data_IF_285515007764
#
_entry.id   IF_285515007764
#
_cell.length_a   1.000
_cell.length_b   1.000
_cell.length_c   1.000
_cell.angle_alpha   90.00
_cell.angle_beta   90.00
_cell.angle_gamma   90.00
#
_symmetry.space_group_name_H-M   'P 1'
#
loop_
_entity.id
_entity.type
_entity.pdbx_description
1 polymer ?
#
# COMPACT_ATOMS: atom_id res chain seq x y z
N UNK A 1 -1.46 -36.66 1.02
CA UNK A 1 -2.70 -36.28 -0.46
C UNK A 1 -1.60 -35.58 -1.82
N UNK A 2 -1.14 -35.89 -2.70
CA UNK A 2 -0.40 -35.78 -3.53
C UNK A 2 -0.43 -34.07 -3.70
N UNK A 3 0.49 -33.21 -3.54
CA UNK A 3 0.18 -31.59 -3.68
C UNK A 3 0.24 -31.32 -5.16
N UNK A 4 1.25 -32.19 -5.95
CA UNK A 4 0.16 -31.59 -7.36
C UNK A 4 -0.91 -32.19 -7.59
N UNK A 5 -1.75 -33.22 -7.62
CA UNK A 5 -2.91 -33.32 -7.58
C UNK A 5 -3.51 -31.78 -7.04
N UNK A 6 -3.61 -31.66 -6.07
CA UNK A 6 -4.18 -30.92 -5.27
C UNK A 6 -4.03 -29.57 -6.27
N UNK A 7 -2.60 -29.15 -6.69
CA UNK A 7 -2.81 -27.97 -7.53
C UNK A 7 -3.10 -28.33 -9.31
N UNK A 8 -3.15 -29.45 -9.46
CA UNK A 8 -4.20 -29.40 -11.44
C UNK A 8 -5.68 -29.57 -10.72
N UNK A 9 -6.11 -30.12 -9.08
CA UNK A 9 -7.55 -29.42 -9.23
C UNK A 9 -7.95 -27.94 -8.97
N UNK A 10 -6.99 -27.49 -8.10
CA UNK A 10 -7.37 -26.45 -8.14
C UNK A 10 -7.25 -25.39 -9.31
N UNK A 11 -6.07 -25.64 -9.77
CA UNK A 11 -6.07 -24.92 -11.09
C UNK A 11 -7.58 -25.21 -12.38
N UNK A 12 -7.56 -26.61 -12.33
CA UNK A 12 -9.01 -26.98 -13.37
C UNK A 12 -10.15 -26.18 -12.36
N UNK A 13 -10.94 -25.77 -11.04
CA UNK A 13 -11.84 -24.97 -10.52
C UNK A 13 -11.52 -23.86 -11.03
N UNK A 14 -10.40 -23.11 -10.82
CA UNK A 14 -10.10 -21.62 -11.50
C UNK A 14 -10.66 -21.58 -12.81
N UNK A 15 -10.29 -22.63 -13.93
CA UNK A 15 -10.73 -22.27 -14.89
C UNK A 15 -12.44 -22.62 -14.77
N UNK A 16 -13.41 -23.35 -14.38
CA UNK A 16 -14.56 -23.17 -14.18
C UNK A 16 -15.32 -22.09 -13.83
N UNK A 17 -14.57 -21.41 -12.56
CA UNK A 17 -14.91 -20.10 -11.98
C UNK A 17 -14.77 -19.34 -13.17
N UNK A 18 -14.05 -19.12 -14.10
CA UNK A 18 -13.60 -17.91 -14.85
C UNK A 18 -14.91 -18.52 -15.88
N UNK A 19 -15.54 -19.43 -15.74
CA UNK A 19 -16.51 -19.88 -16.67
C UNK A 19 -16.28 -20.46 -18.32
N UNK A 20 -14.76 -21.19 -17.79
CA UNK A 20 -14.14 -22.51 -18.95
C UNK A 20 -15.52 -23.26 -19.23
N UNK A 21 -16.32 -23.75 -20.61
CA UNK A 21 -16.95 -24.27 -20.97
C UNK A 21 -16.51 -25.75 -21.30
N UNK A 22 -16.18 -26.44 -20.63
CA UNK A 22 -15.53 -27.80 -20.34
C UNK A 22 -15.94 -28.48 -21.57
N UNK A 23 -17.47 -28.29 -22.09
CA UNK A 23 -18.20 -29.24 -22.84
C UNK A 23 -18.29 -28.76 -24.06
N UNK A 24 -18.12 -27.51 -24.65
CA UNK A 24 -18.22 -27.07 -25.50
C UNK A 24 -16.55 -27.37 -26.12
N UNK A 25 -15.57 -27.42 -25.40
CA UNK A 25 -14.24 -27.41 -25.59
C UNK A 25 -14.04 -28.72 -26.06
N UNK A 26 -14.73 -29.97 -25.21
CA UNK A 26 -14.32 -31.28 -25.36
C UNK A 26 -15.24 -32.09 -26.59
N UNK A 27 -16.16 -31.17 -27.10
CA UNK A 27 -16.70 -31.24 -28.25
C UNK A 27 -16.26 -30.82 -29.51
N UNK A 28 -16.12 -29.68 -29.83
CA UNK A 28 -14.86 -29.10 -30.02
C UNK A 28 -13.59 -29.65 -30.97
N UNK A 29 -12.85 -29.97 -29.76
CA UNK A 29 -11.30 -30.19 -30.19
C UNK A 29 -10.90 -31.80 -29.95
N UNK A 30 -12.56 -32.43 -29.27
CA UNK A 30 -12.39 -33.68 -29.35
C UNK A 30 -11.12 -34.55 -28.38
N UNK A 31 -10.98 -33.44 -27.47
CA UNK A 31 -9.75 -33.44 -26.20
C UNK A 31 -10.58 -34.19 -24.86
N UNK A 32 -10.36 -34.74 -24.24
CA UNK A 32 -10.49 -34.88 -22.75
C UNK A 32 -10.05 -33.94 -21.77
N UNK A 33 -11.00 -32.94 -21.49
CA UNK A 33 -11.20 -31.88 -20.43
C UNK A 33 -11.55 -32.26 -18.87
N UNK A 34 -10.53 -32.62 -18.46
CA UNK A 34 -11.03 -32.86 -16.50
C UNK A 34 -9.59 -32.11 -15.94
N UNK A 35 -10.00 -32.35 -14.61
CA UNK A 35 -8.52 -32.25 -13.78
C UNK A 35 -7.08 -32.32 -14.38
N UNK A 36 -6.88 -33.64 -14.75
CA UNK A 36 -5.70 -34.46 -14.95
C UNK A 36 -5.12 -34.20 -16.59
N UNK A 37 -5.99 -33.38 -17.47
CA UNK A 37 -5.85 -32.64 -18.92
C UNK A 37 -4.03 -32.53 -19.05
N UNK A 38 -3.45 -32.23 -18.26
CA UNK A 38 -1.83 -32.06 -18.03
C UNK A 38 -1.41 -32.73 -17.47
N UNK A 39 -1.89 -33.56 -16.96
CA UNK A 39 -0.79 -34.81 -16.15
C UNK A 39 0.10 -35.50 -17.25
N UNK A 40 -0.40 -35.56 -19.01
CA UNK A 40 0.66 -35.71 -19.98
C UNK A 40 0.62 -34.18 -20.76
N UNK A 41 1.63 -34.06 -21.82
CA UNK A 41 1.97 -33.29 -22.64
C UNK A 41 0.97 -32.91 -23.55
N UNK A 42 -0.24 -32.18 -23.22
CA UNK A 42 -1.36 -32.15 -23.97
C UNK A 42 -1.47 -30.66 -25.03
N UNK A 43 -0.31 -30.75 -25.65
CA UNK A 43 -0.53 -29.31 -26.35
C UNK A 43 -1.68 -28.65 -26.88
N UNK A 44 -2.81 -29.63 -27.73
CA UNK A 44 -4.31 -28.32 -27.66
C UNK A 44 -4.57 -28.21 -26.85
N UNK A 45 -4.83 -28.75 -25.64
CA UNK A 45 -5.16 -28.21 -24.13
C UNK A 45 -4.74 -27.06 -24.17
N UNK A 46 -3.37 -27.28 -23.93
CA UNK A 46 -2.75 -25.82 -23.88
C UNK A 46 -2.95 -24.78 -24.04
N UNK A 47 -3.12 -24.74 -25.46
CA UNK A 47 -3.27 -23.74 -26.89
C UNK A 47 -4.68 -23.54 -26.41
N UNK A 48 -5.78 -23.98 -26.46
CA UNK A 48 -7.47 -23.79 -26.30
C UNK A 48 -7.09 -23.13 -24.48
N UNK A 49 -6.35 -23.57 -23.63
CA UNK A 49 -6.54 -23.12 -21.95
C UNK A 49 -5.88 -21.77 -22.19
N UNK A 50 -4.83 -21.56 -22.61
CA UNK A 50 -3.83 -20.35 -22.73
C UNK A 50 -4.38 -19.09 -23.65
N UNK A 51 -5.64 -19.13 -24.93
CA UNK A 51 -6.21 -18.72 -25.66
C UNK A 51 -7.34 -18.13 -24.58
N UNK A 52 -8.14 -18.80 -23.76
CA UNK A 52 -9.09 -18.59 -23.12
C UNK A 52 -9.05 -17.60 -22.03
N UNK A 53 -7.56 -17.64 -20.99
CA UNK A 53 -6.55 -17.23 -19.99
C UNK A 53 -6.65 -16.23 -20.71
N UNK A 54 -6.01 -15.97 -22.11
CA UNK A 54 -5.88 -14.27 -22.19
C UNK A 54 -6.76 -14.02 -22.48
N UNK A 55 -8.02 -14.34 -23.32
CA UNK A 55 -8.98 -13.96 -23.38
C UNK A 55 -10.20 -13.26 -22.58
N UNK A 56 -9.61 -13.84 -21.17
CA UNK A 56 -10.63 -13.65 -19.71
C UNK A 56 -9.16 -12.00 -19.04
N UNK A 57 -8.51 -12.16 -19.72
CA UNK A 57 -7.35 -11.65 -19.03
C UNK A 57 -6.87 -9.99 -20.16
N UNK A 58 -7.60 -9.93 -20.90
CA UNK A 58 -6.91 -8.98 -22.04
C UNK A 58 -8.47 -8.12 -22.35
N UNK A 59 -8.90 -7.59 -21.61
CA UNK A 59 -9.80 -6.85 -21.33
C UNK A 59 -9.25 -5.10 -21.56
N UNK A 60 -8.01 -5.32 -20.90
CA UNK A 60 -6.63 -4.26 -21.11
C UNK A 60 -5.72 -4.60 -22.22
N UNK A 61 -6.04 -5.12 -22.70
CA UNK A 61 -4.63 -5.02 -24.13
C UNK A 61 -5.16 -5.86 -25.22
N UNK A 62 -6.08 -5.67 -25.89
CA UNK A 62 -6.45 -5.86 -27.44
C UNK A 62 -5.71 -5.71 -28.71
N UNK A 63 -4.54 -4.86 -28.09
CA UNK A 63 -3.28 -4.12 -28.47
C UNK A 63 -2.23 -4.86 -28.66
N UNK A 64 -1.78 -6.52 -28.02
CA UNK A 64 -0.54 -6.97 -27.99
C UNK A 64 -1.13 -8.26 -28.28
N UNK A 65 -2.44 -8.83 -28.07
CA UNK A 65 -2.39 -10.59 -28.61
C UNK A 65 -3.46 -11.03 -29.76
N UNK A 66 -3.41 -10.09 -30.45
CA UNK A 66 -4.42 -9.91 -31.76
C UNK A 66 -3.70 -10.92 -32.44
N UNK A 67 -3.48 -12.49 -32.37
CA UNK A 67 -3.08 -13.51 -32.98
C UNK A 67 -4.84 -14.11 -33.68
N UNK A 68 -4.56 -14.77 -34.61
CA UNK A 68 -5.93 -15.33 -35.34
C UNK A 68 -6.05 -16.93 -34.56
N UNK A 69 -7.58 -16.83 -33.79
CA UNK A 69 -8.10 -17.85 -33.30
C UNK A 69 -8.97 -18.30 -34.35
N UNK A 70 -8.78 -19.65 -34.39
CA UNK A 70 -8.27 -20.08 -34.13
C UNK A 70 -7.09 -20.57 -35.02
N UNK A 71 -6.24 -21.49 -34.59
CA UNK A 71 -4.75 -21.72 -35.35
C UNK A 71 -4.64 -23.11 -36.19
N UNK A 72 -4.62 -22.37 -37.03
CA UNK A 72 -5.09 -23.35 -38.89
C UNK A 72 -3.94 -24.28 -39.27
N UNK A 73 -2.84 -23.12 -39.14
CA UNK A 73 -1.59 -23.17 -39.60
C UNK A 73 0.07 -23.61 -38.63
N UNK A 74 1.10 -24.23 -39.16
CA UNK A 74 1.78 -24.31 -37.93
C UNK A 74 2.86 -23.32 -37.96
N UNK A 75 2.76 -21.94 -38.56
CA UNK A 75 3.57 -20.74 -38.48
C UNK A 75 2.82 -20.06 -37.54
N UNK A 76 1.52 -19.80 -37.31
CA UNK A 76 0.45 -19.21 -36.42
C UNK A 76 0.93 -19.94 -35.01
N UNK A 77 0.72 -21.56 -34.98
CA UNK A 77 1.02 -21.86 -33.90
C UNK A 77 2.46 -21.21 -32.92
N UNK A 78 3.54 -21.20 -33.74
CA UNK A 78 4.82 -20.88 -33.65
C UNK A 78 4.73 -19.77 -32.85
N UNK A 79 3.80 -18.92 -33.86
CA UNK A 79 3.72 -17.42 -33.32
C UNK A 79 3.26 -17.29 -31.64
N UNK A 80 2.13 -17.89 -31.93
CA UNK A 80 1.32 -18.21 -30.86
C UNK A 80 1.82 -19.19 -29.59
N UNK A 81 2.30 -19.69 -29.82
CA UNK A 81 3.63 -20.40 -28.85
C UNK A 81 4.55 -19.37 -28.07
N UNK A 82 5.39 -18.56 -28.89
CA UNK A 82 5.98 -17.15 -28.74
C UNK A 82 5.98 -16.37 -28.08
N UNK A 83 5.02 -15.56 -28.65
CA UNK A 83 4.01 -15.00 -27.66
C UNK A 83 3.73 -15.04 -26.10
N UNK A 84 2.96 -16.34 -26.16
CA UNK A 84 2.48 -16.64 -24.88
C UNK A 84 3.70 -16.96 -23.95
N UNK A 85 4.88 -17.36 -24.69
CA UNK A 85 6.00 -17.81 -24.05
C UNK A 85 6.39 -16.61 -23.42
N UNK A 86 6.74 -15.30 -23.90
CA UNK A 86 7.18 -13.95 -23.73
C UNK A 86 6.26 -13.46 -22.81
N UNK A 87 5.09 -13.55 -23.18
CA UNK A 87 3.90 -13.04 -22.10
C UNK A 87 3.90 -13.71 -20.50
N UNK A 88 3.53 -14.96 -20.64
CA UNK A 88 4.15 -15.66 -19.48
C UNK A 88 5.51 -15.46 -18.26
N UNK A 89 6.42 -14.90 -19.31
CA UNK A 89 7.91 -14.09 -18.59
C UNK A 89 7.56 -13.40 -18.08
N UNK A 90 7.13 -12.48 -19.07
CA UNK A 90 6.73 -11.00 -18.69
C UNK A 90 5.84 -10.80 -17.32
N UNK A 91 4.94 -11.58 -17.03
CA UNK A 91 3.71 -11.96 -15.86
C UNK A 91 5.05 -12.29 -14.69
N UNK A 92 5.69 -13.50 -15.00
CA UNK A 92 6.53 -13.92 -13.81
C UNK A 92 7.53 -12.90 -13.46
N UNK A 93 8.08 -12.21 -14.51
CA UNK A 93 8.96 -10.89 -14.42
C UNK A 93 8.08 -10.01 -13.64
N UNK A 94 7.11 -9.40 -13.73
CA UNK A 94 5.97 -8.67 -12.90
C UNK A 94 5.92 -9.08 -11.37
N UNK A 95 5.75 -10.44 -11.37
CA UNK A 95 5.60 -11.14 -9.99
C UNK A 95 6.89 -11.30 -9.17
N UNK A 96 8.02 -11.28 -9.79
CA UNK A 96 9.21 -11.14 -8.87
C UNK A 96 9.23 -9.48 -8.31
N UNK A 97 9.17 -8.55 -9.36
CA UNK A 97 8.82 -7.05 -8.84
C UNK A 97 7.93 -6.95 -7.56
N UNK A 98 6.66 -7.59 -7.88
CA UNK A 98 5.67 -7.25 -6.52
C UNK A 98 6.29 -7.60 -5.57
N UNK A 99 6.72 -8.92 -5.36
CA UNK A 99 7.20 -9.85 -4.23
C UNK A 99 8.01 -8.92 -3.91
N UNK A 100 8.78 -8.05 -4.51
CA UNK A 100 10.07 -7.19 -3.56
C UNK A 100 9.31 -6.19 -3.18
N UNK A 101 8.48 -5.17 -4.21
CA UNK A 101 7.77 -4.43 -3.29
C UNK A 101 7.16 -4.51 -2.21
N UNK A 102 6.51 -5.77 -2.03
CA UNK A 102 5.68 -6.11 -0.58
C UNK A 102 6.94 -6.11 0.43
N UNK A 103 8.15 -6.94 0.19
CA UNK A 103 8.82 -6.71 0.91
C UNK A 103 9.54 -5.65 1.74
N UNK A 104 9.34 -4.82 0.65
CA UNK A 104 9.81 -3.09 1.16
C UNK A 104 8.83 -2.85 1.76
N UNK A 105 7.80 -2.87 1.56
CA UNK A 105 6.56 -2.47 2.02
C UNK A 105 5.89 -2.94 3.61
N UNK A 106 6.36 -4.07 3.52
CA UNK A 106 6.44 -4.94 5.21
C UNK A 106 7.43 -3.65 5.90
N UNK A 107 8.85 -3.93 5.53
CA UNK A 107 9.82 -3.49 6.06
C UNK A 107 9.56 -1.67 6.63
N UNK A 108 8.74 -1.26 5.33
CA UNK A 108 8.99 0.41 5.89
C UNK A 108 7.88 0.53 7.09
N UNK A 109 6.76 -0.47 7.00
CA UNK A 109 5.77 -0.65 8.20
C UNK A 109 6.31 -0.97 9.20
N UNK A 110 7.15 -1.99 9.36
CA UNK A 110 8.06 -2.11 10.89
C UNK A 110 8.89 -0.84 11.45
N UNK A 111 9.03 -0.24 10.37
CA UNK A 111 9.95 0.92 10.45
C UNK A 111 8.93 2.23 11.04
N UNK A 112 7.98 2.42 10.60
CA UNK A 112 7.35 3.21 10.82
C UNK A 112 6.59 3.10 12.19
N UNK A 113 5.92 1.72 12.43
CA UNK A 113 5.45 1.40 13.43
C UNK A 113 6.69 1.29 14.95
N UNK A 114 8.04 1.84 14.84
CA UNK A 114 8.71 1.79 15.64
C UNK A 114 9.07 3.28 15.74
N UNK A 115 9.22 3.66 14.81
CA UNK A 115 9.37 5.48 14.53
C UNK A 115 8.13 6.01 15.23
N UNK A 116 7.11 5.69 15.21
CA UNK A 116 6.09 6.61 15.39
C UNK A 116 5.85 7.15 16.80
N UNK A 117 6.20 6.10 17.97
CA UNK A 117 5.77 6.88 19.14
C UNK A 117 6.70 7.62 19.52
N UNK A 118 8.15 7.08 19.16
CA UNK A 118 9.60 8.00 19.33
C UNK A 118 9.02 9.85 18.82
N UNK A 119 8.57 9.98 17.31
CA UNK A 119 8.12 11.37 16.83
C UNK A 119 7.53 11.76 17.59
N UNK A 120 6.40 10.73 18.15
CA UNK A 120 5.15 11.82 18.70
C UNK A 120 5.40 12.18 20.50
N UNK A 121 6.34 11.50 20.82
CA UNK A 121 6.75 12.23 22.35
C UNK A 121 7.83 13.06 22.23
N UNK A 122 8.28 13.41 21.86
CA UNK A 122 9.52 14.47 21.66
C UNK A 122 10.08 14.36 20.31
N UNK A 123 9.99 15.48 19.54
CA UNK A 123 10.45 15.54 17.81
C UNK A 123 11.77 16.15 18.10
N UNK A 124 11.70 16.88 19.36
CA UNK A 124 13.42 17.79 19.30
C UNK A 124 14.55 16.94 19.38
N UNK A 125 14.15 15.46 20.33
CA UNK A 125 15.30 14.96 20.51
C UNK A 125 16.06 14.45 19.76
N UNK A 126 15.99 14.22 18.50
CA UNK A 126 16.37 13.32 17.71
C UNK A 126 17.05 13.92 16.47
N UNK A 127 18.41 14.22 17.43
CA UNK A 127 19.46 15.55 15.93
C UNK A 127 20.16 14.25 15.50
N UNK A 128 19.99 14.09 13.92
CA UNK A 128 21.06 13.51 12.79
C UNK A 128 22.10 14.42 12.75
N UNK A 129 23.27 13.61 12.23
CA UNK A 129 24.81 14.15 12.14
C UNK A 129 24.15 14.78 10.76
N UNK A 130 24.44 15.71 10.74
CA UNK A 130 24.00 16.69 9.42
C UNK A 130 25.34 16.43 8.40
N UNK A 131 26.36 16.18 8.54
CA UNK A 131 27.45 16.42 7.83
C UNK A 131 27.47 14.76 7.07
N UNK A 132 26.72 13.87 7.26
CA UNK A 132 26.48 12.71 6.79
C UNK A 132 25.83 13.22 5.74
N UNK A 133 24.60 13.80 5.97
CA UNK A 133 23.23 14.30 5.23
C UNK A 133 23.60 15.03 4.19
N UNK A 134 24.30 15.28 3.24
CA UNK A 134 24.93 15.78 2.11
C UNK A 134 23.47 15.52 1.30
N UNK A 135 22.57 16.23 1.51
CA UNK A 135 21.69 16.43 1.07
C UNK A 135 21.63 17.56 -0.06
N UNK A 136 22.41 17.30 -1.25
CA UNK A 136 22.17 18.16 -2.54
C UNK A 136 21.13 18.06 -3.09
N UNK A 137 20.36 19.29 -2.97
CA UNK A 137 18.75 19.22 -3.24
C UNK A 137 18.97 20.26 -4.82
N UNK A 138 19.28 19.44 -6.01
CA UNK A 138 19.22 19.60 -7.27
C UNK A 138 18.02 20.77 -7.30
N UNK A 139 18.57 21.79 -7.79
CA UNK A 139 17.17 23.07 -8.34
C UNK A 139 16.17 22.54 -9.17
N UNK A 140 16.08 21.35 -9.82
CA UNK A 140 14.77 20.85 -10.33
C UNK A 140 13.64 20.26 -9.50
N UNK A 141 14.58 19.98 -7.81
CA UNK A 141 13.59 19.55 -7.21
C UNK A 141 13.09 20.22 -6.25
N UNK A 142 13.75 21.44 -6.38
CA UNK A 142 13.16 22.59 -5.56
C UNK A 142 12.32 23.41 -6.68
N UNK A 143 12.12 23.74 -8.15
CA UNK A 143 11.14 23.94 -8.78
C UNK A 143 10.31 23.29 -8.85
N UNK A 144 10.05 21.74 -8.32
CA UNK A 144 8.87 20.80 -8.84
C UNK A 144 8.00 21.03 -6.82
N UNK A 145 9.25 20.93 -6.33
CA UNK A 145 8.32 21.22 -4.70
C UNK A 145 8.55 22.71 -3.98
N UNK A 146 7.66 23.79 -3.97
CA UNK A 146 7.69 24.89 -3.63
C UNK A 146 7.87 24.48 -1.87
N UNK A 147 6.87 23.65 -0.95
CA UNK A 147 7.49 22.67 0.13
C UNK A 147 8.89 22.72 0.76
N UNK A 148 9.58 22.12 -0.14
CA UNK A 148 11.19 22.53 -0.36
C UNK A 148 11.82 23.91 0.07
N UNK A 149 11.21 24.69 -0.20
CA UNK A 149 12.16 25.62 -0.23
C UNK A 149 11.44 26.56 0.70
N UNK A 150 10.24 26.09 1.22
CA UNK A 150 9.89 26.57 2.80
C UNK A 150 10.35 26.29 3.86
N UNK A 151 10.68 24.83 3.75
CA UNK A 151 11.45 24.25 4.97
C UNK A 151 13.02 24.73 5.32
N UNK A 152 13.19 26.10 4.36
CA UNK A 152 14.30 26.75 4.30
C UNK A 152 15.66 25.70 3.59
N UNK A 153 16.65 27.03 3.26
CA UNK A 153 17.59 26.13 2.84
C UNK A 153 18.22 25.56 4.23
N UNK A 154 18.75 23.99 4.04
CA UNK A 154 19.48 23.20 5.23
C UNK A 154 20.27 23.49 4.38
N UNK A 155 21.01 24.58 4.33
CA UNK A 155 22.15 25.50 4.72
C UNK A 155 22.82 24.63 5.82
N UNK A 156 23.40 23.57 5.90
CA UNK A 156 23.84 22.57 7.31
C UNK A 156 25.28 23.83 7.64
N UNK A 157 25.24 24.51 8.02
CA UNK A 157 26.09 25.44 9.10
C UNK A 157 25.23 24.94 10.82
N UNK A 158 24.41 24.49 10.90
CA UNK A 158 24.44 23.38 11.56
C UNK A 158 24.65 22.05 11.52
N UNK A 159 25.03 21.56 12.35
CA UNK A 159 26.21 19.69 11.92
C UNK A 159 25.11 19.33 12.55
N UNK A 160 23.43 19.42 12.76
CA UNK A 160 22.59 18.31 13.23
C UNK A 160 21.14 18.80 12.75
N UNK A 161 20.42 17.78 12.38
CA UNK A 161 19.30 17.78 11.29
C UNK A 161 18.16 17.21 12.23
N UNK A 162 17.22 17.69 12.51
CA UNK A 162 16.23 16.62 13.32
C UNK A 162 15.51 15.94 12.67
N UNK A 163 15.54 14.47 13.07
CA UNK A 163 15.00 13.41 12.20
C UNK A 163 13.41 13.48 11.65
N UNK A 164 12.58 14.53 12.63
CA UNK A 164 11.30 14.89 12.05
C UNK A 164 11.60 15.50 10.59
N UNK A 165 11.92 16.67 10.27
CA UNK A 165 12.92 17.06 9.47
C UNK A 165 13.34 16.81 8.20
N UNK A 166 14.22 15.60 8.26
CA UNK A 166 14.53 14.50 7.58
C UNK A 166 13.56 13.75 6.79
N UNK A 167 12.49 13.17 7.83
CA UNK A 167 11.72 12.46 7.36
C UNK A 167 10.27 12.99 6.48
N UNK A 168 10.61 14.30 6.58
CA UNK A 168 9.78 15.41 5.77
C UNK A 168 10.39 15.29 4.46
N UNK A 169 11.06 15.93 4.62
CA UNK A 169 12.08 15.53 3.05
C UNK A 169 12.26 14.35 2.25
N UNK A 170 12.27 13.83 3.34
CA UNK A 170 11.97 12.34 2.67
C UNK A 170 10.74 11.70 2.09
N UNK A 171 9.70 12.11 2.87
CA UNK A 171 8.12 12.19 2.81
C UNK A 171 7.88 12.84 0.91
N UNK A 172 8.36 14.41 1.03
CA UNK A 172 8.39 14.97 -0.45
C UNK A 172 9.03 14.33 -1.25
N UNK A 173 10.43 13.61 -1.38
CA UNK A 173 11.23 12.94 -2.44
C UNK A 173 10.37 11.81 -3.14
N UNK A 174 9.54 10.96 -1.78
CA UNK A 174 8.61 9.91 -2.27
C UNK A 174 7.64 10.55 -2.76
N UNK A 175 6.82 11.54 -2.60
CA UNK A 175 5.81 11.83 -3.43
C UNK A 175 6.29 12.40 -4.70
N UNK A 176 7.08 12.90 -4.92
CA UNK A 176 7.98 13.31 -6.37
C UNK A 176 8.04 12.42 -7.29
N UNK A 177 8.87 11.43 -6.57
CA UNK A 177 9.34 9.65 -7.39
C UNK A 177 7.76 9.09 -7.75
N UNK A 178 6.62 9.11 -7.14
CA UNK A 178 5.55 8.56 -7.42
C UNK A 178 4.78 9.43 -8.43
N UNK A 179 4.45 10.56 -8.15
CA UNK A 179 4.10 11.80 -9.38
C UNK A 179 4.87 11.37 -11.10
N UNK A 180 6.26 11.46 -10.61
CA UNK A 180 7.34 11.20 -11.86
C UNK A 180 6.92 9.84 -12.65
N UNK A 181 7.01 8.56 -11.51
CA UNK A 181 6.45 7.10 -12.12
C UNK A 181 5.14 6.99 -12.96
N UNK A 182 4.14 7.56 -12.30
CA UNK A 182 2.76 7.96 -12.99
C UNK A 182 2.83 8.42 -14.39
N UNK A 183 3.46 9.76 -14.49
CA UNK A 183 3.99 10.27 -16.03
C UNK A 183 4.96 9.87 -16.69
N UNK A 184 5.25 8.39 -16.47
CA UNK A 184 6.20 7.83 -17.37
C UNK A 184 7.07 7.88 -17.56
N UNK A 185 7.42 9.42 -17.15
CA UNK A 185 8.80 10.14 -17.54
C UNK A 185 9.87 9.24 -16.77
N UNK A 186 10.67 8.40 -17.12
CA UNK A 186 11.63 7.41 -16.90
C UNK A 186 13.44 7.78 -16.71
N UNK A 187 13.34 9.27 -17.39
CA UNK A 187 14.46 10.06 -17.40
C UNK A 187 14.56 10.62 -16.19
N UNK A 188 13.63 11.44 -15.38
CA UNK A 188 13.98 12.31 -14.69
C UNK A 188 13.52 11.44 -13.23
N UNK A 189 13.26 9.75 -13.94
CA UNK A 189 13.63 8.87 -12.44
C UNK A 189 15.13 8.56 -12.39
N UNK A 190 15.95 8.40 -13.39
CA UNK A 190 17.26 9.08 -13.16
C UNK A 190 17.89 9.77 -12.43
N UNK A 191 17.45 10.82 -12.37
CA UNK A 191 18.21 11.95 -11.87
C UNK A 191 17.43 11.73 -9.88
N UNK A 192 16.42 10.97 -10.00
CA UNK A 192 16.08 10.99 -8.39
C UNK A 192 16.87 9.93 -8.33
N UNK A 193 17.54 8.88 -9.28
CA UNK A 193 18.05 8.00 -8.67
C UNK A 193 19.68 7.83 -8.12
N UNK A 194 19.89 9.22 -8.48
CA UNK A 194 21.20 10.20 -7.64
C UNK A 194 21.14 10.33 -6.31
N UNK A 195 19.99 10.58 -6.19
CA UNK A 195 19.41 10.47 -4.38
C UNK A 195 19.66 9.33 -4.16
N UNK A 196 19.16 8.11 -4.58
CA UNK A 196 18.91 6.62 -4.16
C UNK A 196 20.48 6.44 -3.37
N UNK A 197 21.49 6.62 -4.24
CA UNK A 197 22.95 6.77 -3.79
C UNK A 197 23.42 7.52 -2.76
N UNK A 198 22.88 8.80 -2.39
CA UNK A 198 22.80 9.27 -1.20
C UNK A 198 22.44 8.85 -0.23
N UNK A 199 21.39 8.28 -0.32
CA UNK A 199 20.65 7.20 0.75
C UNK A 199 20.75 5.87 0.44
N UNK A 200 22.21 5.34 1.18
CA UNK A 200 22.34 3.99 1.34
C UNK A 200 21.00 3.45 3.04
N UNK A 201 20.11 3.38 2.62
CA UNK A 201 18.78 3.10 3.22
C UNK A 201 19.31 2.19 4.51
N UNK A 202 19.59 1.47 3.92
CA UNK A 202 20.44 -0.22 4.86
C UNK A 202 21.55 0.72 5.56
N UNK A 203 22.65 1.72 5.37
CA UNK A 203 23.44 2.24 6.37
C UNK A 203 22.39 2.93 7.37
N UNK A 204 21.84 4.16 7.09
CA UNK A 204 20.70 4.90 7.77
C UNK A 204 20.03 3.93 8.99
N UNK A 205 19.29 2.99 8.23
CA UNK A 205 18.95 1.71 9.16
C UNK A 205 19.19 1.56 10.63
N UNK A 206 21.06 0.63 10.18
CA UNK A 206 21.92 0.52 10.93
C UNK A 206 22.35 1.28 12.04
N UNK A 207 22.25 2.26 11.73
CA UNK A 207 22.44 4.02 12.67
C UNK A 207 22.06 4.06 13.60
N UNK A 208 20.50 3.64 12.82
CA UNK A 208 19.19 4.21 13.44
C UNK A 208 18.78 2.68 14.68
N UNK A 209 18.95 2.24 14.28
CA UNK A 209 18.65 0.87 15.25
C UNK A 209 20.17 0.80 16.28
N UNK A 210 21.64 1.22 15.91
CA UNK A 210 22.83 1.19 16.94
C UNK A 210 22.43 2.43 17.99
N UNK A 211 21.44 3.28 17.45
CA UNK A 211 21.13 4.41 18.11
C UNK A 211 19.72 4.26 19.01
N UNK A 212 18.50 3.47 18.58
CA UNK A 212 17.84 2.78 19.42
C UNK A 212 18.71 1.93 20.42
N UNK A 213 19.24 0.89 20.10
CA UNK A 213 20.26 -0.20 21.39
C UNK A 213 20.94 0.42 21.98
N UNK A 214 21.40 1.59 22.04
CA UNK A 214 22.15 2.50 23.01
C UNK A 214 20.82 3.42 23.82
N UNK A 215 20.04 3.73 23.11
CA UNK A 215 18.81 4.29 24.06
C UNK A 215 18.24 3.44 24.65
N UNK A 216 18.07 2.32 24.71
CA UNK A 216 17.16 0.81 25.14
C UNK A 216 17.97 0.37 26.52
N UNK A 217 19.13 0.59 26.15
CA UNK A 217 20.34 0.61 27.30
C UNK A 217 20.64 1.49 28.48
N UNK A 218 20.00 2.92 27.45
CA UNK A 218 20.33 4.13 29.09
C UNK A 218 18.81 3.62 29.56
N UNK A 219 17.93 3.90 28.55
CA UNK A 219 16.68 3.29 29.72
C UNK A 219 16.48 2.11 30.40
N UNK A 220 16.96 1.03 30.52
CA UNK A 220 17.58 -0.06 31.24
C UNK A 220 18.13 0.07 32.65
N UNK A 221 19.34 0.91 32.16
CA UNK A 221 20.46 1.29 33.65
C UNK A 221 19.17 2.37 34.11
N UNK A 222 18.47 3.45 33.62
CA UNK A 222 17.82 4.18 34.87
C UNK A 222 16.44 3.61 35.35
N UNK A 223 16.51 2.48 34.83
CA UNK A 223 14.89 2.01 35.40
C UNK A 223 15.68 1.06 36.75
N UNK A 224 16.74 0.66 36.55
CA UNK A 224 17.73 -0.12 37.15
C UNK A 224 18.27 0.87 38.63
N UNK A 225 18.70 1.72 38.28
CA UNK A 225 18.77 3.16 39.46
C UNK A 225 18.13 2.91 39.93
N UNK A 226 16.89 3.71 39.20
CA UNK A 226 15.80 4.12 39.81
C UNK A 226 15.10 2.66 40.87
N UNK A 227 15.10 1.60 40.77
CA UNK A 227 15.05 0.62 41.12
C UNK A 227 15.96 0.23 42.75
N UNK A 228 17.21 0.41 42.41
CA UNK A 228 18.04 0.50 43.90
C UNK A 228 17.84 1.78 44.47
N UNK A 229 17.42 3.12 43.97
CA UNK A 229 16.71 4.49 45.23
C UNK A 229 15.71 3.69 45.83
N UNK A 230 14.83 3.47 45.13
CA UNK A 230 13.63 2.73 45.91
C UNK A 230 13.88 2.04 47.23
N UNK A 231 14.66 0.79 46.66
CA UNK A 231 15.48 -0.20 47.40
C UNK A 231 16.07 0.32 48.96
N UNK A 232 16.56 1.41 47.91
CA UNK A 232 17.68 2.02 49.34
C UNK A 232 16.75 3.00 50.57
N UNK A 233 15.66 3.73 49.64
CA UNK A 233 14.90 4.58 50.62
C UNK A 233 13.53 3.87 51.53
N UNK A 234 13.42 2.54 50.86
CA UNK A 234 13.04 1.49 51.53
C UNK A 234 13.29 1.51 52.78
N UNK A 235 14.96 0.65 52.75
CA UNK A 235 15.91 0.23 53.22
C UNK A 235 15.88 1.44 54.21
N UNK A 236 16.25 2.54 54.10
CA UNK A 236 16.76 3.52 54.92
C UNK A 236 16.11 4.26 56.04
N UNK A 237 14.76 3.65 56.13
CA UNK A 237 13.54 3.88 57.31
C UNK A 237 13.12 5.36 57.41
N UNK A 238 12.88 6.17 55.89
CA UNK A 238 13.04 7.60 55.79
C UNK A 238 11.70 8.36 55.81
N UNK A 239 11.14 8.20 57.80
CA UNK A 239 10.11 9.76 57.77
C UNK A 239 8.50 9.36 57.55
N UNK A 240 7.95 9.66 58.06
CA UNK A 240 6.88 9.53 57.23
C UNK A 240 6.10 10.52 56.23
N UNK A 241 7.32 11.95 56.43
CA UNK A 241 6.83 12.96 55.53
C UNK A 241 6.88 12.31 54.09
N UNK A 242 8.18 11.07 53.65
CA UNK A 242 7.89 10.69 52.34
C UNK A 242 6.62 9.65 51.81
N UNK A 243 5.87 9.19 53.01
CA UNK A 243 4.64 8.01 52.84
C UNK A 243 3.73 8.96 52.83
N UNK A 244 3.41 10.47 53.22
CA UNK A 244 2.93 11.40 52.58
C UNK A 244 2.92 11.89 50.87
N UNK A 245 4.40 12.00 50.94
CA UNK A 245 4.56 12.55 49.81
C UNK A 245 4.47 11.35 48.37
N UNK A 246 4.40 10.35 48.91
CA UNK A 246 4.21 8.72 48.17
C UNK A 246 2.54 8.75 48.32
N UNK A 247 1.82 9.31 49.32
CA UNK A 247 -0.01 9.11 49.54
C UNK A 247 -0.13 10.27 48.17
N UNK A 248 0.62 11.48 48.24
CA UNK A 248 0.03 12.63 47.10
C UNK A 248 0.27 12.07 45.51
N UNK A 249 1.61 11.52 45.51
CA UNK A 249 1.53 10.52 44.18
C UNK A 249 0.70 9.47 43.49
N UNK A 250 0.61 8.76 44.55
CA UNK A 250 -0.73 7.68 44.65
C UNK A 250 -1.56 8.13 44.36
N UNK A 251 -2.40 9.68 44.81
CA UNK A 251 -3.24 10.17 44.32
C UNK A 251 -3.56 11.16 43.22
N UNK A 252 -2.53 10.78 42.48
CA UNK A 252 -2.17 11.74 41.22
C UNK A 252 -2.25 10.01 40.21
N UNK A 253 -4.20 10.06 40.76
CA UNK A 253 -4.54 8.91 39.15
C UNK A 253 -4.40 9.74 38.52
N UNK A 254 -3.50 9.35 37.80
CA UNK A 254 -3.69 8.83 35.85
C UNK A 254 -4.50 7.59 35.81
N UNK A 255 -5.93 8.12 35.82
CA UNK A 255 -6.90 6.75 35.76
C UNK A 255 -6.44 6.56 34.53
N UNK A 256 -6.22 5.45 34.46
CA UNK A 256 -6.04 4.98 32.72
C UNK A 256 -7.16 5.76 31.46
N UNK A 257 -8.71 5.67 32.46
CA UNK A 257 -9.49 5.79 31.72
C UNK A 257 -9.62 7.18 31.20
N UNK A 258 -8.96 8.43 31.81
CA UNK A 258 -9.44 9.82 30.53
C UNK A 258 -7.61 9.26 29.50
N UNK A 259 -6.80 8.80 29.70
CA UNK A 259 -6.22 8.56 28.73
C UNK A 259 -6.71 7.58 27.03
N UNK A 260 -7.31 6.25 28.10
CA UNK A 260 -8.30 6.06 27.06
C UNK A 260 -9.56 6.47 26.53
N UNK A 261 -9.87 7.65 27.43
CA UNK A 261 -11.85 8.34 26.64
C UNK A 261 -10.52 9.27 26.05
N UNK A 262 -9.63 9.85 26.02
CA UNK A 262 -9.03 10.46 25.14
C UNK A 262 -8.37 9.61 24.08
N UNK A 263 -7.73 8.77 24.10
CA UNK A 263 -7.80 7.65 22.89
C UNK A 263 -9.02 7.63 22.45
N UNK A 264 -10.02 7.34 22.64
CA UNK A 264 -11.74 7.00 22.26
C UNK A 264 -12.43 8.23 21.57
N UNK A 265 -12.12 9.40 22.15
CA UNK A 265 -12.29 10.97 21.75
C UNK A 265 -11.25 11.43 20.21
N UNK A 266 -9.78 10.94 20.48
CA UNK A 266 -9.10 11.26 19.51
C UNK A 266 -9.73 9.88 18.52
N UNK A 267 -9.90 9.21 18.09
CA UNK A 267 -10.45 8.05 17.30
C UNK A 267 -11.88 8.27 16.87
N UNK A 268 -12.79 8.97 17.82
CA UNK A 268 -13.90 9.66 16.76
C UNK A 268 -13.71 10.79 15.93
N UNK A 269 -12.58 11.44 16.63
CA UNK A 269 -12.62 12.95 15.99
C UNK A 269 -11.67 12.97 14.89
N UNK A 270 -10.76 11.62 14.79
CA UNK A 270 -10.46 11.37 13.29
C UNK A 270 -11.13 10.09 11.93
N UNK A 271 -11.69 9.55 12.70
CA UNK A 271 -12.68 8.41 11.99
C UNK A 271 -14.11 9.63 11.27
N UNK A 272 -14.46 10.65 12.05
CA UNK A 272 -15.49 11.75 11.40
C UNK A 272 -14.60 12.74 10.66
N UNK A 273 -13.72 12.90 10.97
CA UNK A 273 -12.80 13.84 9.91
C UNK A 273 -12.48 13.04 8.59
N UNK A 274 -11.89 11.67 8.96
CA UNK A 274 -12.09 10.74 7.56
C UNK A 274 -13.03 10.92 6.54
N UNK A 275 -14.59 10.67 7.30
CA UNK A 275 -15.40 10.33 6.52
C UNK A 275 -15.93 12.05 6.08
N UNK A 276 -15.65 13.29 6.81
CA UNK A 276 -16.10 14.30 6.24
C UNK A 276 -15.24 14.83 5.13
N UNK A 277 -13.87 14.93 5.38
CA UNK A 277 -12.79 14.78 3.82
C UNK A 277 -13.33 13.88 2.65
N UNK A 278 -13.53 12.54 2.98
CA UNK A 278 -14.15 11.46 1.71
C UNK A 278 -15.42 11.99 1.33
N UNK A 279 -16.30 12.79 2.09
CA UNK A 279 -17.59 13.31 1.84
C UNK A 279 -17.65 14.54 1.03
N UNK A 280 -17.01 15.48 2.00
CA UNK A 280 -16.57 16.98 0.92
C UNK A 280 -16.04 16.95 0.18
N UNK A 281 -14.78 16.18 -0.60
CA UNK A 281 -14.09 15.67 -1.83
C UNK A 281 -15.08 15.08 -2.71
N UNK A 282 -16.05 14.87 -3.20
CA UNK A 282 -16.99 14.33 -3.51
C UNK A 282 -18.59 15.80 -3.92
N UNK A 283 -18.24 16.47 -3.49
CA UNK A 283 -19.07 18.00 -3.61
C UNK A 283 -19.11 19.01 -4.40
N UNK A 284 -17.88 19.75 -4.76
CA UNK A 284 -17.58 20.62 -5.56
C UNK A 284 -16.55 20.78 -6.82
N UNK A 285 -17.21 20.31 -7.97
CA UNK A 285 -16.81 20.96 -9.04
C UNK A 285 -17.93 20.94 -9.98
N UNK A 286 -18.87 22.52 -10.21
CA UNK A 286 -19.36 23.03 -11.39
C UNK A 286 -18.30 23.92 -12.02
N UNK A 287 -18.51 24.20 -13.29
CA UNK A 287 -18.08 25.25 -14.17
C UNK A 287 -16.68 26.14 -13.73
N UNK A 288 -16.04 25.75 -15.45
CA UNK A 288 -16.46 26.64 -16.61
C UNK A 288 -15.53 25.93 -17.27
N UNK A 289 -15.99 25.44 -18.81
CA UNK A 289 -15.65 26.16 -19.98
C UNK A 289 -14.46 24.90 -20.58
N UNK A 290 -14.97 24.26 -21.98
CA UNK A 290 -14.75 23.87 -23.03
C UNK A 290 -14.10 22.46 -23.52
N UNK A 291 -15.00 21.83 -23.92
CA UNK A 291 -15.68 20.33 -24.55
C UNK A 291 -14.44 19.83 -25.69
N UNK A 292 -14.36 18.21 -25.14
CA UNK A 292 -14.89 17.29 -26.17
C UNK A 292 -14.61 16.28 -25.91
N UNK A 293 -15.40 15.22 -25.60
CA UNK A 293 -15.78 13.66 -26.13
C UNK A 293 -15.30 12.96 -24.74
N UNK A 294 -16.12 12.86 -23.40
CA UNK A 294 -16.14 12.39 -22.27
C UNK A 294 -17.81 11.77 -21.56
N UNK A 295 -18.56 11.67 -22.47
CA UNK A 295 -19.83 10.63 -22.10
C UNK A 295 -20.25 9.56 -22.76
N UNK A 296 -20.12 8.70 -22.08
CA UNK A 296 -20.45 7.22 -21.77
C UNK A 296 -20.69 6.27 -21.04
N UNK A 297 -19.98 6.63 -19.48
CA UNK A 297 -19.86 5.32 -17.86
C UNK A 297 -20.08 5.96 -17.41
N UNK A 298 -21.07 6.79 -16.98
CA UNK A 298 -21.79 7.46 -15.54
C UNK A 298 -23.14 6.63 -14.98
N UNK A 299 -23.63 5.31 -15.46
CA UNK A 299 -24.78 5.79 -15.39
C UNK A 299 -25.40 3.95 -14.72
N UNK A 300 -24.19 3.39 -13.96
CA UNK A 300 -25.04 2.05 -13.41
C UNK A 300 -24.84 1.89 -12.42
N UNK A 301 -24.05 2.76 -11.35
CA UNK A 301 -23.73 2.61 -9.87
C UNK A 301 -24.85 3.50 -9.21
N UNK A 302 -25.96 4.42 -9.07
CA UNK A 302 -26.77 4.82 -8.29
C UNK A 302 -28.47 3.89 -7.91
N UNK A 303 -28.32 2.92 -8.08
CA UNK A 303 -29.47 1.95 -7.70
C UNK A 303 -29.67 1.04 -6.59
N UNK A 304 -29.16 1.15 -5.94
CA UNK A 304 -29.08 0.12 -4.58
C UNK A 304 -28.82 1.43 -3.42
N UNK A 305 -29.59 2.04 -3.03
CA UNK A 305 -29.78 2.25 -1.22
C UNK A 305 -30.66 3.62 -1.56
N UNK A 306 -32.46 3.21 -1.33
CA UNK A 306 -33.21 4.38 -0.19
C UNK A 306 -34.54 3.75 -1.69
N UNK A 307 -35.17 2.99 -0.21
CA UNK A 307 -36.68 3.77 -0.14
C UNK A 307 -37.46 2.28 0.59
N UNK A 308 -37.46 2.16 2.05
CA UNK A 308 -38.34 2.12 2.78
C UNK A 308 -39.08 3.29 3.08
N UNK A 309 -40.61 3.35 2.91
CA UNK A 309 -41.76 3.73 3.47
C UNK A 309 -42.86 4.73 2.99
N UNK A 310 -43.71 4.17 2.53
CA UNK A 310 -45.23 4.45 2.97
C UNK A 310 -45.66 5.89 1.85
N UNK A 311 -46.52 5.49 0.90
CA UNK A 311 -48.02 6.01 1.00
C UNK A 311 -48.83 6.98 -0.14
N UNK A 312 -49.91 5.70 -0.78
CA UNK A 312 -51.26 6.50 -1.27
C UNK A 312 -50.96 6.46 -3.05
N UNK A 313 -51.97 5.60 -3.17
CA UNK A 313 -53.36 6.11 -3.88
C UNK A 313 -53.26 6.42 -5.48
N UNK A 314 -53.27 6.20 -6.39
CA UNK A 314 -54.80 5.39 -7.29
C UNK A 314 -54.61 4.60 -8.30
N UNK A 315 -55.27 3.91 -8.51
CA UNK A 315 -56.17 3.39 -9.06
C UNK A 315 -56.62 4.24 -10.53
N UNK A 316 -56.91 3.70 -11.58
CA UNK A 316 -57.91 3.44 -12.78
C UNK A 316 -57.04 2.08 -13.79
N UNK A 317 -57.90 0.92 -14.43
CA UNK A 317 -59.26 0.86 -15.22
C UNK A 317 -58.31 0.03 -16.04
N UNK A 318 -58.53 -1.09 -16.51
CA UNK A 318 -58.89 -1.76 -17.54
C UNK A 318 -59.44 -1.37 -18.68
N UNK A 319 -59.14 -1.88 -19.89
CA UNK A 319 -59.66 -2.22 -21.14
C UNK A 319 -58.25 -3.01 -22.28
N UNK A 320 -57.88 -4.27 -22.60
CA UNK A 320 -59.12 -4.69 -23.41
C UNK A 320 -59.62 -4.04 -25.01
N UNK A 321 -59.11 -4.79 -25.78
CA UNK A 321 -59.44 -4.57 -27.27
C UNK A 321 -58.35 -4.34 -27.75
N UNK A 322 -57.91 -4.94 -29.17
CA UNK A 322 -57.70 -5.77 -30.12
C UNK A 322 -56.88 -6.44 -30.56
#
# INVERSE_FOLDING_TARGET
MDVHAKQRELFFNNLLILEFDKSAVENEYRVKCDKDMFSLPNQKMFEVVTHFLFEKLNEVSEKEYNLPWPLMDKEQRRQFQKTSVNYLSSIAQTRKYWKQLQIFLDKEKQFWEYLFPIIKENPEMFLLDGAQLKLDIGDFIKEQCSELNEMGSVETKEEKVSLLKYLNIYYIFLKLYEKTFLKGDLLQIKELSNVQKIWSFESNINELKTLHEKLLATVLNIKENNKMLEDRLFLEEISEDLQIFTKECSSWNFSSKSFQDEINTSRLIYTDNITDDVLKTSLFTNDSGLESDYHKTRNIRESWLLEESLDSVTLPETSFLD
#
